data_IF_114935172569
#
_entry.id   IF_114935172569
#
_cell.length_a   1.000
_cell.length_b   1.000
_cell.length_c   1.000
_cell.angle_alpha   90.00
_cell.angle_beta   90.00
_cell.angle_gamma   90.00
#
_symmetry.space_group_name_H-M   'P 1'
#
loop_
_entity.id
_entity.type
_entity.pdbx_description
1 polymer ?
#
# COMPACT_ATOMS: atom_id res chain seq x y z
N UNK A 1 -29.58 31.33 -4.93
CA UNK A 1 -29.96 30.41 -6.07
C UNK A 1 -28.98 29.37 -5.79
N UNK A 2 -28.78 27.93 -5.53
CA UNK A 2 -30.37 27.20 -5.54
C UNK A 2 -29.62 26.08 -5.60
N UNK A 3 -29.20 25.75 -4.58
CA UNK A 3 -28.92 23.87 -4.63
C UNK A 3 -28.95 23.26 -3.23
N UNK A 4 -29.95 23.86 -2.62
CA UNK A 4 -30.62 23.27 -1.26
C UNK A 4 -32.17 22.74 -1.62
N UNK A 5 -32.52 22.21 -2.67
CA UNK A 5 -33.76 22.20 -3.46
C UNK A 5 -33.67 21.06 -4.34
N UNK A 6 -33.23 19.87 -3.58
CA UNK A 6 -33.91 18.59 -4.25
C UNK A 6 -34.03 17.19 -3.06
N UNK A 7 -34.63 17.92 -2.22
CA UNK A 7 -35.04 16.74 -0.92
C UNK A 7 -36.67 17.07 -0.99
N UNK A 8 -37.00 17.35 -1.92
CA UNK A 8 -38.95 18.04 -1.42
C UNK A 8 -39.84 17.33 -2.30
N UNK A 9 -39.46 16.13 -2.99
CA UNK A 9 -39.63 14.75 -4.23
C UNK A 9 -39.52 13.33 -3.61
N UNK A 10 -39.35 13.26 -2.41
CA UNK A 10 -39.58 11.86 -1.79
C UNK A 10 -40.80 11.69 -1.41
N UNK A 11 -42.27 11.83 -1.85
CA UNK A 11 -43.30 11.80 -0.80
C UNK A 11 -44.25 9.98 -0.84
N UNK A 12 -43.16 8.89 -0.78
CA UNK A 12 -43.45 7.45 -1.33
C UNK A 12 -42.05 7.07 -0.01
N UNK A 13 -42.60 6.04 0.68
CA UNK A 13 -41.58 5.81 1.89
C UNK A 13 -41.23 4.49 1.13
N UNK A 14 -41.71 3.76 0.50
CA UNK A 14 -40.91 3.09 -0.55
C UNK A 14 -39.51 3.68 -1.02
N UNK A 15 -39.69 5.03 -1.38
CA UNK A 15 -38.18 5.69 -1.98
C UNK A 15 -37.43 5.38 -1.60
N UNK A 16 -37.71 5.86 0.02
CA UNK A 16 -36.97 5.86 1.28
C UNK A 16 -35.98 4.52 1.77
N UNK A 17 -36.92 3.43 1.21
CA UNK A 17 -36.55 1.91 1.65
C UNK A 17 -34.98 1.29 0.71
N UNK A 18 -35.13 2.03 -0.35
CA UNK A 18 -34.10 2.14 -1.41
C UNK A 18 -32.92 3.02 -1.30
N UNK A 19 -32.72 3.52 0.10
CA UNK A 19 -31.19 4.24 0.32
C UNK A 19 -30.80 3.73 1.62
N UNK A 20 -31.95 2.90 2.78
CA UNK A 20 -31.46 1.79 3.15
C UNK A 20 -31.51 0.61 3.45
N UNK A 21 -30.15 0.09 4.41
CA UNK A 21 -29.71 -1.54 4.19
C UNK A 21 -30.17 -1.85 5.79
N UNK A 22 -31.05 -2.58 5.89
CA UNK A 22 -31.62 -3.04 7.11
C UNK A 22 -31.27 -4.32 7.49
N UNK A 23 -30.37 -4.34 8.52
CA UNK A 23 -29.94 -6.06 8.72
C UNK A 23 -30.69 -6.88 9.24
N UNK A 24 -31.92 -7.31 8.93
CA UNK A 24 -32.97 -8.22 9.75
C UNK A 24 -32.55 -9.58 9.50
N UNK A 25 -32.41 -9.75 10.66
CA UNK A 25 -32.05 -11.00 11.34
C UNK A 25 -31.04 -11.59 11.63
N UNK A 26 -29.94 -10.26 11.63
CA UNK A 26 -28.04 -10.33 12.26
C UNK A 26 -28.44 -10.68 13.33
N UNK A 27 -27.40 -10.86 14.83
CA UNK A 27 -27.45 -10.56 15.76
C UNK A 27 -27.27 -9.15 16.41
N UNK A 28 -27.44 -8.72 17.16
CA UNK A 28 -27.16 -7.37 18.23
C UNK A 28 -25.71 -7.18 17.57
N UNK A 29 -24.64 -8.11 17.97
CA UNK A 29 -23.75 -8.04 17.53
C UNK A 29 -22.75 -7.60 16.24
N UNK A 30 -23.51 -8.69 15.71
CA UNK A 30 -23.50 -7.65 14.08
C UNK A 30 -23.41 -6.41 13.54
N UNK A 31 -24.59 -5.38 14.04
CA UNK A 31 -25.27 -4.33 14.15
C UNK A 31 -24.14 -3.26 14.59
N UNK A 32 -24.06 -3.82 15.49
CA UNK A 32 -22.88 -3.02 16.23
C UNK A 32 -21.63 -2.82 15.70
N UNK A 33 -20.99 -4.21 14.96
CA UNK A 33 -19.85 -3.81 14.08
C UNK A 33 -20.24 -3.14 12.47
N UNK A 34 -21.76 -3.58 12.23
CA UNK A 34 -22.16 -2.78 11.03
C UNK A 34 -21.66 -1.08 11.06
N UNK A 35 -22.24 -0.58 12.43
CA UNK A 35 -22.26 0.81 12.99
C UNK A 35 -20.73 1.28 12.85
N UNK A 36 -20.13 0.47 13.70
CA UNK A 36 -18.78 1.20 13.81
C UNK A 36 -18.16 1.29 12.70
N UNK A 37 -17.77 0.00 11.65
CA UNK A 37 -17.33 0.15 10.37
C UNK A 37 -18.19 1.04 9.36
N UNK A 38 -19.16 1.41 9.26
CA UNK A 38 -19.92 2.58 8.68
C UNK A 38 -19.48 4.03 9.18
N UNK A 39 -19.29 3.98 10.46
CA UNK A 39 -18.71 5.48 10.94
C UNK A 39 -17.69 5.30 10.66
N UNK A 40 -16.58 4.70 10.23
CA UNK A 40 -15.25 4.64 10.47
C UNK A 40 -14.93 5.35 9.11
N UNK A 41 -15.70 5.27 7.71
CA UNK A 41 -15.96 5.70 6.69
C UNK A 41 -16.22 7.12 6.40
N UNK A 42 -17.21 7.57 7.59
CA UNK A 42 -17.54 8.79 7.53
C UNK A 42 -16.18 9.54 7.74
N UNK A 43 -14.95 9.77 7.14
CA UNK A 43 -13.73 10.62 7.56
C UNK A 43 -14.40 12.23 8.08
N UNK A 44 -14.03 12.65 9.08
CA UNK A 44 -14.33 13.94 9.23
C UNK A 44 -13.88 14.44 8.11
N UNK A 45 -14.48 16.12 7.89
CA UNK A 45 -13.96 16.28 6.85
C UNK A 45 -12.86 16.54 6.11
N UNK A 46 -12.97 16.10 4.61
CA UNK A 46 -11.72 16.07 3.94
C UNK A 46 -10.39 16.95 4.45
N UNK A 47 -9.73 15.85 5.06
CA UNK A 47 -8.20 16.68 5.79
C UNK A 47 -7.68 16.84 4.07
N UNK A 48 -8.00 18.05 3.69
CA UNK A 48 -7.26 19.19 2.52
C UNK A 48 -6.02 19.54 3.01
N UNK A 49 -4.90 18.63 2.12
CA UNK A 49 -3.85 19.07 2.27
C UNK A 49 -3.52 20.55 1.93
N UNK A 50 -4.07 21.32 2.94
CA UNK A 50 -3.49 22.77 2.60
C UNK A 50 -1.91 23.17 2.82
N UNK A 51 -1.47 23.51 1.89
CA UNK A 51 0.39 23.71 2.01
C UNK A 51 0.19 25.12 2.56
N UNK A 52 -0.64 25.98 2.68
CA UNK A 52 -0.51 26.70 3.51
C UNK A 52 -1.43 26.89 5.35
N UNK A 53 -0.69 26.50 6.37
CA UNK A 53 -1.75 26.71 7.19
C UNK A 53 -2.61 27.77 7.53
N UNK A 54 -4.23 27.61 7.79
CA UNK A 54 -5.32 28.50 7.55
C UNK A 54 -5.15 29.65 8.76
N UNK A 55 -4.02 29.24 9.67
CA UNK A 55 -3.82 30.36 10.86
C UNK A 55 -2.33 30.96 10.55
N UNK A 56 -2.05 30.70 9.37
CA UNK A 56 -0.35 31.78 9.35
C UNK A 56 -1.09 33.04 9.11
N UNK A 57 -0.35 33.76 10.85
CA UNK A 57 -0.61 35.50 11.00
C UNK A 57 0.42 35.92 10.59
N UNK A 58 1.81 35.27 10.60
CA UNK A 58 3.18 35.31 9.40
C UNK A 58 3.33 36.13 7.89
N UNK A 59 2.58 36.89 7.43
CA UNK A 59 2.85 37.11 6.19
C UNK A 59 3.74 37.92 6.38
N UNK A 60 4.82 37.35 5.73
CA UNK A 60 6.36 37.76 5.40
C UNK A 60 6.28 39.47 5.06
N UNK A 61 7.05 40.08 5.47
CA UNK A 61 6.37 41.91 5.03
C UNK A 61 6.97 41.78 3.78
N UNK A 62 6.24 42.17 2.69
CA UNK A 62 6.57 42.49 1.22
C UNK A 62 7.40 43.11 1.09
N UNK A 63 8.22 42.51 0.02
CA UNK A 63 9.67 43.68 -0.15
C UNK A 63 9.45 45.17 -0.53
N UNK A 64 10.33 45.76 0.22
CA UNK A 64 10.33 46.82 0.17
C UNK A 64 10.85 47.37 -1.23
N UNK A 65 10.80 48.48 -2.12
CA UNK A 65 11.24 48.41 -3.41
C UNK A 65 12.74 48.78 -3.39
N UNK A 66 13.45 48.26 -4.28
CA UNK A 66 14.87 48.04 -4.66
C UNK A 66 15.69 49.33 -3.81
N UNK A 67 15.98 49.37 -2.46
CA UNK A 67 17.32 50.14 -1.83
C UNK A 67 18.43 50.52 -2.53
N UNK A 68 19.64 51.41 -2.90
CA UNK A 68 20.64 50.97 -3.45
C UNK A 68 21.59 49.90 -2.57
N UNK A 69 22.52 49.11 -3.23
CA UNK A 69 23.04 48.12 -2.50
C UNK A 69 24.19 48.49 -1.22
N UNK A 70 23.75 48.32 -0.15
CA UNK A 70 24.16 48.93 0.98
C UNK A 70 24.20 46.97 1.12
N UNK A 71 25.44 46.65 0.88
CA UNK A 71 26.05 45.29 1.21
C UNK A 71 25.73 45.15 2.40
N UNK A 72 24.48 43.85 2.72
CA UNK A 72 24.05 43.31 3.99
C UNK A 72 25.79 42.06 4.37
N UNK A 73 25.91 42.20 5.27
CA UNK A 73 26.99 40.88 5.39
C UNK A 73 26.71 39.85 4.47
N UNK A 74 27.87 39.61 3.81
CA UNK A 74 27.81 38.36 2.86
C UNK A 74 27.53 37.00 3.02
N UNK A 75 26.78 36.55 2.81
CA UNK A 75 26.51 34.87 3.28
C UNK A 75 27.55 34.39 3.19
N UNK A 76 27.99 34.62 4.69
CA UNK A 76 29.61 33.87 5.11
C UNK A 76 29.15 32.57 4.81
N UNK A 77 29.59 31.69 3.93
CA UNK A 77 29.90 29.88 3.79
C UNK A 77 30.49 30.07 5.35
N UNK A 78 29.44 29.48 6.29
CA UNK A 78 29.97 29.32 7.97
C UNK A 78 30.12 28.39 7.69
N UNK A 79 31.89 27.29 7.60
CA UNK A 79 32.25 25.98 7.52
C UNK A 79 31.56 24.97 8.48
N UNK A 80 31.13 25.54 9.67
CA UNK A 80 30.27 24.74 10.65
C UNK A 80 28.94 24.35 10.27
N UNK A 81 28.24 25.25 9.13
CA UNK A 81 27.10 25.11 8.46
C UNK A 81 27.12 23.51 7.30
N UNK A 82 28.26 23.46 7.02
CA UNK A 82 28.59 22.57 5.79
C UNK A 82 29.14 21.28 6.74
N UNK A 83 29.69 21.44 7.90
CA UNK A 83 30.07 19.95 8.20
C UNK A 83 28.78 19.23 8.83
N UNK A 84 27.70 20.56 9.55
CA UNK A 84 26.66 19.71 10.04
C UNK A 84 25.84 19.31 8.71
N UNK A 85 25.36 19.82 7.74
CA UNK A 85 25.30 19.29 6.48
C UNK A 85 25.81 17.80 6.30
N UNK A 86 27.08 17.77 5.57
CA UNK A 86 27.52 16.43 5.72
C UNK A 86 27.04 15.64 6.46
N UNK A 87 27.25 15.64 7.99
CA UNK A 87 27.29 15.03 9.18
C UNK A 87 25.44 14.35 8.87
N UNK A 88 24.61 14.60 8.62
CA UNK A 88 23.46 14.91 8.71
C UNK A 88 22.87 14.01 7.44
N UNK A 89 24.01 14.33 6.08
CA UNK A 89 24.00 13.35 5.14
C UNK A 89 24.21 11.91 5.25
N UNK A 90 25.54 12.00 6.39
CA UNK A 90 25.94 10.41 6.71
C UNK A 90 24.76 10.01 7.12
N UNK A 91 24.43 10.02 7.75
CA UNK A 91 23.64 9.65 8.97
C UNK A 91 22.49 9.07 8.22
N UNK A 92 21.86 9.82 7.29
CA UNK A 92 20.84 9.40 6.51
C UNK A 92 21.06 8.18 6.14
N UNK A 93 22.29 8.08 5.25
CA UNK A 93 22.94 6.77 4.34
C UNK A 93 23.03 5.68 5.01
N UNK A 94 23.29 5.57 6.53
CA UNK A 94 23.96 4.77 7.15
C UNK A 94 22.15 4.38 7.40
N UNK A 95 21.59 5.15 7.65
CA UNK A 95 20.05 4.32 8.14
C UNK A 95 19.16 3.84 7.25
N UNK A 96 19.60 4.01 5.79
CA UNK A 96 18.50 3.38 4.95
C UNK A 96 19.57 2.29 4.71
N UNK A 97 20.86 2.30 4.95
CA UNK A 97 21.84 0.78 4.75
C UNK A 97 21.43 0.19 5.77
N UNK A 98 20.85 0.60 6.78
CA UNK A 98 20.56 -0.73 7.76
C UNK A 98 19.10 -1.15 7.78
N UNK A 99 18.31 0.00 7.25
CA UNK A 99 16.86 -0.36 6.88
C UNK A 99 17.13 -1.75 5.71
N UNK A 100 17.58 -1.32 4.41
CA UNK A 100 18.17 -2.48 3.86
C UNK A 100 18.62 -3.72 4.67
N UNK A 101 19.18 -3.59 4.95
CA UNK A 101 20.19 -4.98 5.91
C UNK A 101 19.09 -5.61 6.18
N UNK A 102 18.42 -4.93 7.10
CA UNK A 102 16.86 -5.79 8.20
C UNK A 102 15.87 -6.04 7.12
N UNK A 103 15.68 -5.76 5.94
CA UNK A 103 14.82 -5.91 5.04
C UNK A 103 14.99 -7.09 4.03
N UNK A 104 16.72 -7.16 4.16
CA UNK A 104 17.44 -8.59 3.33
C UNK A 104 16.56 -9.53 4.10
N UNK A 105 17.38 -9.55 5.36
CA UNK A 105 17.21 -10.38 6.77
C UNK A 105 15.95 -11.28 6.52
N UNK A 106 14.76 -10.29 6.83
CA UNK A 106 13.67 -10.69 6.60
C UNK A 106 13.06 -11.42 5.63
N UNK A 107 13.43 -11.01 4.74
CA UNK A 107 13.23 -12.13 3.31
C UNK A 107 13.91 -12.97 3.59
N UNK A 108 15.45 -13.61 3.83
CA UNK A 108 15.77 -14.62 4.00
C UNK A 108 15.32 -15.56 4.79
N UNK A 109 14.47 -14.80 5.93
CA UNK A 109 13.77 -16.02 7.01
C UNK A 109 12.79 -16.28 6.18
N UNK A 110 11.93 -15.11 5.69
CA UNK A 110 10.78 -15.61 4.47
C UNK A 110 11.24 -17.05 3.36
N UNK A 111 12.12 -16.60 2.85
CA UNK A 111 12.85 -17.54 1.74
C UNK A 111 12.48 -18.82 3.08
N UNK A 112 13.66 -18.96 3.92
CA UNK A 112 14.12 -20.58 4.47
C UNK A 112 12.54 -21.08 5.03
N UNK A 113 11.28 -20.58 5.55
CA UNK A 113 9.97 -20.63 5.63
C UNK A 113 9.50 -21.54 4.76
N UNK A 114 9.59 -20.75 3.55
CA UNK A 114 8.64 -21.31 2.26
C UNK A 114 9.45 -22.53 1.66
N UNK A 115 10.84 -22.68 1.98
CA UNK A 115 11.54 -23.78 2.19
C UNK A 115 11.11 -25.39 2.48
N UNK A 116 10.95 -24.41 3.71
CA UNK A 116 10.77 -26.06 4.77
C UNK A 116 9.49 -26.66 4.86
N UNK A 117 8.56 -25.54 4.17
CA UNK A 117 7.02 -25.67 4.07
C UNK A 117 6.76 -26.78 2.71
N UNK A 118 7.54 -26.60 1.79
CA UNK A 118 7.71 -26.79 0.52
C UNK A 118 8.03 -28.27 0.57
N UNK A 119 9.19 -28.83 1.51
CA UNK A 119 9.61 -29.42 1.70
C UNK A 119 8.54 -30.41 2.33
N UNK A 120 8.48 -29.93 3.58
CA UNK A 120 7.15 -30.97 4.42
C UNK A 120 5.95 -31.22 4.05
N UNK A 121 5.58 -30.59 2.71
CA UNK A 121 4.36 -30.78 1.88
C UNK A 121 5.05 -32.01 1.32
N UNK A 122 5.92 -31.95 0.24
CA UNK A 122 6.80 -33.17 -0.42
C UNK A 122 6.81 -34.23 0.34
N UNK A 123 7.31 -33.98 1.53
CA UNK A 123 7.09 -35.76 2.76
C UNK A 123 5.51 -36.08 2.69
N UNK A 124 5.04 -35.25 2.86
CA UNK A 124 3.81 -35.68 3.01
C UNK A 124 2.98 -36.12 1.88
N UNK A 125 3.07 -35.63 0.98
CA UNK A 125 2.74 -35.86 -0.06
C UNK A 125 3.40 -37.53 -0.46
N UNK A 126 4.94 -37.53 -0.78
CA UNK A 126 5.26 -38.56 -1.01
C UNK A 126 4.60 -40.03 -0.10
N UNK A 127 4.22 -40.16 1.72
CA UNK A 127 3.85 -40.94 2.20
C UNK A 127 2.24 -40.90 1.54
N UNK A 128 1.21 -40.12 0.98
CA UNK A 128 -0.12 -39.92 0.59
C UNK A 128 0.00 -40.66 -0.63
N UNK A 129 0.73 -40.29 -1.48
CA UNK A 129 0.81 -41.41 -2.78
C UNK A 129 0.40 -42.61 -2.76
N UNK A 130 1.32 -43.06 -1.46
CA UNK A 130 1.36 -44.88 -1.08
C UNK A 130 0.27 -45.70 -0.82
N UNK A 131 -0.50 -44.37 -0.43
CA UNK A 131 -1.80 -44.94 0.60
C UNK A 131 -3.01 -44.34 0.00
N UNK A 132 -2.97 -43.45 -1.24
CA UNK A 132 -4.63 -43.17 -2.20
C UNK A 132 -4.28 -44.04 -2.56
N UNK A 133 -6.23 -44.86 -2.09
CA UNK A 133 -6.65 -45.78 -2.75
C UNK A 133 -7.00 -45.02 -4.69
N UNK A 134 -6.40 -45.99 -5.45
CA UNK A 134 -6.37 -46.05 -6.59
C UNK A 134 -8.08 -45.57 -7.03
N UNK A 135 -8.50 -44.29 -7.00
CA UNK A 135 -9.62 -44.00 -8.28
C UNK A 135 -9.77 -44.37 -9.32
N UNK A 136 -10.34 -45.67 -9.62
CA UNK A 136 -10.70 -45.64 -10.99
C UNK A 136 -11.69 -45.34 -11.71
N UNK A 137 -11.48 -43.39 -11.75
CA UNK A 137 -12.73 -42.74 -12.26
C UNK A 137 -11.46 -42.22 -13.71
N UNK A 138 -12.64 -42.81 -14.87
CA UNK A 138 -12.07 -42.54 -16.50
C UNK A 138 -12.28 -40.82 -16.07
N UNK A 139 -11.66 -40.32 -16.97
CA UNK A 139 -11.96 -39.56 -17.95
C UNK A 139 -11.02 -38.05 -17.60
N UNK A 140 -9.79 -37.77 -17.80
CA UNK A 140 -9.53 -36.41 -18.51
C UNK A 140 -9.74 -35.27 -17.40
N UNK A 141 -8.65 -34.97 -16.95
CA UNK A 141 -8.02 -34.05 -17.07
C UNK A 141 -6.65 -33.65 -17.77
N UNK A 142 -6.73 -32.94 -19.10
CA UNK A 142 -6.25 -32.33 -20.05
C UNK A 142 -5.01 -32.53 -19.36
N UNK A 143 -3.61 -33.30 -19.16
CA UNK A 143 -2.90 -32.54 -19.32
C UNK A 143 -2.01 -31.77 -20.84
N UNK A 144 -2.42 -30.38 -20.52
CA UNK A 144 -1.60 -29.34 -21.28
C UNK A 144 -0.05 -29.79 -21.36
N UNK A 145 0.36 -31.09 -21.92
CA UNK A 145 2.06 -31.10 -22.66
C UNK A 145 2.07 -29.69 -23.78
N UNK A 146 2.71 -28.61 -22.53
CA UNK A 146 3.86 -27.97 -23.89
C UNK A 146 4.14 -28.41 -24.26
N UNK A 147 4.90 -29.12 -25.54
CA UNK A 147 5.85 -29.68 -25.86
C UNK A 147 7.42 -29.37 -25.20
N UNK A 148 8.24 -30.04 -24.67
CA UNK A 148 9.01 -29.77 -24.45
C UNK A 148 10.70 -29.30 -25.19
N UNK A 149 10.01 -29.18 -26.62
CA UNK A 149 10.77 -28.43 -27.25
C UNK A 149 10.61 -26.72 -27.28
N UNK A 150 8.90 -26.88 -26.90
CA UNK A 150 8.78 -24.85 -27.01
C UNK A 150 9.74 -24.35 -25.52
N UNK A 151 8.98 -25.07 -24.49
CA UNK A 151 10.09 -24.60 -23.60
C UNK A 151 11.74 -24.34 -23.62
N UNK A 152 12.10 -25.21 -24.11
CA UNK A 152 13.47 -25.10 -24.45
C UNK A 152 13.99 -24.10 -25.69
N UNK A 153 12.96 -23.80 -26.07
CA UNK A 153 13.26 -22.52 -27.11
C UNK A 153 12.97 -20.85 -26.05
N UNK A 154 11.83 -21.02 -25.20
CA UNK A 154 12.04 -20.18 -24.46
C UNK A 154 12.45 -19.86 -23.51
N UNK A 155 13.36 -20.80 -23.16
CA UNK A 155 14.65 -21.02 -22.28
C UNK A 155 16.06 -20.08 -22.39
N UNK A 156 16.36 -20.48 -24.18
CA UNK A 156 17.30 -20.23 -24.60
C UNK A 156 16.76 -18.56 -25.01
N UNK A 157 15.86 -18.27 -25.37
CA UNK A 157 15.19 -17.02 -25.92
C UNK A 157 15.72 -15.96 -24.71
N UNK A 158 15.21 -16.36 -23.65
CA UNK A 158 16.04 -15.23 -22.13
C UNK A 158 16.96 -15.22 -21.77
N UNK A 159 17.96 -16.76 -22.33
CA UNK A 159 19.49 -16.68 -22.04
C UNK A 159 20.12 -15.79 -23.12
N UNK A 160 19.47 -15.06 -24.44
CA UNK A 160 19.94 -14.42 -25.34
C UNK A 160 20.03 -12.88 -25.12
N UNK A 161 19.27 -12.54 -24.13
CA UNK A 161 19.02 -11.43 -23.65
C UNK A 161 19.63 -10.80 -22.61
N UNK A 162 20.52 -11.30 -21.82
CA UNK A 162 21.52 -10.84 -21.02
C UNK A 162 22.72 -11.14 -21.86
#
# INVERSE_FOLDING_TARGET
>A
MNELQDFSALDSHSDLEKYFTVFEGSSQEDVAYAKVFWNSLSLQPPVESSLVSVDIRQRLKVAKSPQPPNRGPSLSSNPKNDEVLQRAYQRQMEDERKRYMEMAKKRDEIMMLLKKQREERIKKEMISLQHKPRRLDLTERVSLKTPPEVLEQDIKEVQALI
#
